data_IF_912118736520
#
_entry.id   IF_912118736520
#
_cell.length_a   1.000
_cell.length_b   1.000
_cell.length_c   1.000
_cell.angle_alpha   90.00
_cell.angle_beta   90.00
_cell.angle_gamma   90.00
#
_symmetry.space_group_name_H-M   'P 1'
#
loop_
_entity.id
_entity.type
_entity.pdbx_description
1 polymer ?
#
# COMPACT_ATOMS: atom_id res chain seq x y z
N UNK A 1 67.56 8.60 15.00
CA UNK A 1 67.24 7.15 15.73
C UNK A 1 66.12 7.52 16.42
N UNK A 2 65.50 6.41 16.57
CA UNK A 2 64.35 6.47 18.30
C UNK A 2 63.30 7.45 18.29
N UNK A 3 62.06 7.24 18.00
CA UNK A 3 60.60 6.92 18.15
C UNK A 3 60.23 6.53 19.80
N UNK A 4 59.02 6.97 20.38
CA UNK A 4 58.46 6.46 21.42
C UNK A 4 58.44 7.43 22.32
N UNK A 5 57.65 7.31 23.67
CA UNK A 5 56.26 6.96 23.55
C UNK A 5 55.61 8.44 24.55
N UNK A 6 54.37 8.49 24.90
CA UNK A 6 53.69 9.59 26.01
C UNK A 6 53.00 10.20 25.91
N UNK A 7 51.80 8.86 25.80
CA UNK A 7 50.57 8.91 25.60
C UNK A 7 49.64 9.93 26.56
N UNK A 8 48.88 10.71 25.37
CA UNK A 8 47.54 11.39 26.48
C UNK A 8 46.76 11.51 26.50
N UNK A 9 46.36 11.14 28.04
CA UNK A 9 44.82 10.77 28.32
C UNK A 9 44.16 11.34 27.65
N UNK A 10 43.00 10.34 27.69
CA UNK A 10 41.52 10.66 27.06
C UNK A 10 40.98 11.89 26.75
N UNK A 11 40.30 11.34 25.79
CA UNK A 11 38.96 12.28 25.22
C UNK A 11 38.42 13.05 25.16
N UNK A 12 38.03 13.80 23.74
CA UNK A 12 37.43 15.02 23.64
C UNK A 12 36.31 14.46 23.64
N UNK A 13 35.04 14.93 24.75
CA UNK A 13 34.14 14.61 24.55
C UNK A 13 33.05 15.76 23.59
N UNK A 14 33.80 15.53 22.54
CA UNK A 14 32.47 16.02 21.26
C UNK A 14 31.58 15.56 20.36
N UNK A 15 31.04 15.80 20.63
CA UNK A 15 29.15 15.07 20.59
C UNK A 15 29.25 15.03 18.55
N UNK A 16 29.49 14.03 18.24
CA UNK A 16 28.81 14.76 16.85
C UNK A 16 28.43 14.85 15.93
N UNK A 17 28.52 15.62 15.01
CA UNK A 17 27.36 16.19 14.57
C UNK A 17 26.28 15.13 14.33
N UNK A 18 24.87 14.51 14.90
CA UNK A 18 24.04 13.87 13.93
C UNK A 18 23.38 14.65 12.94
N UNK A 19 24.23 14.08 11.84
CA UNK A 19 23.84 14.07 10.34
C UNK A 19 22.36 13.40 10.21
N UNK A 20 21.83 14.64 10.04
CA UNK A 20 19.98 14.09 9.99
C UNK A 20 20.13 13.71 8.27
N UNK A 21 20.11 12.75 7.91
CA UNK A 21 20.16 11.74 7.22
C UNK A 21 18.68 12.58 6.49
N UNK A 22 19.42 13.79 5.43
CA UNK A 22 17.77 14.43 4.19
C UNK A 22 17.37 13.06 3.69
N UNK A 23 16.18 12.52 4.11
CA UNK A 23 15.09 11.58 3.03
C UNK A 23 15.10 12.95 2.29
N UNK A 24 15.54 12.83 0.85
CA UNK A 24 15.35 12.76 -0.34
C UNK A 24 14.28 13.30 -0.70
N UNK A 25 13.33 14.22 -0.73
CA UNK A 25 12.19 14.21 -1.11
C UNK A 25 12.53 13.85 -2.79
N UNK A 26 12.09 12.32 -3.19
CA UNK A 26 11.80 11.74 -4.35
C UNK A 26 10.60 12.17 -5.16
N UNK A 27 10.43 13.37 -6.23
CA UNK A 27 9.40 13.59 -6.97
C UNK A 27 8.87 12.34 -7.35
N UNK A 28 7.20 12.07 -7.26
CA UNK A 28 7.07 10.50 -7.85
C UNK A 28 7.29 10.83 -9.49
N UNK A 29 7.85 9.90 -9.89
CA UNK A 29 8.03 10.12 -11.25
C UNK A 29 6.60 9.81 -12.19
N UNK A 30 6.40 10.42 -13.27
CA UNK A 30 4.99 10.28 -13.57
C UNK A 30 4.03 9.07 -13.77
N UNK A 31 5.09 8.23 -14.40
CA UNK A 31 4.55 6.83 -14.45
C UNK A 31 4.29 6.38 -12.75
N UNK A 32 4.61 6.24 -11.65
CA UNK A 32 4.44 6.36 -10.31
C UNK A 32 3.07 6.67 -10.04
N UNK A 33 2.70 8.05 -10.60
CA UNK A 33 1.16 8.73 -10.51
C UNK A 33 0.16 7.65 -11.01
N UNK A 34 0.63 7.63 -12.44
CA UNK A 34 -0.70 6.94 -13.22
C UNK A 34 -0.71 5.74 -12.94
N UNK A 35 0.14 5.16 -12.26
CA UNK A 35 -0.11 3.48 -11.86
C UNK A 35 -0.73 3.85 -10.56
N UNK A 36 -0.57 4.59 -9.64
CA UNK A 36 -1.12 4.93 -8.23
C UNK A 36 -3.04 4.96 -8.99
N UNK A 37 -3.08 5.97 -9.95
CA UNK A 37 -4.46 6.33 -10.13
C UNK A 37 -5.23 5.11 -10.67
N UNK A 38 -4.36 4.40 -11.57
CA UNK A 38 -4.91 3.08 -11.93
C UNK A 38 -5.89 2.23 -10.87
N UNK A 39 -4.35 2.31 -9.99
CA UNK A 39 -4.64 1.14 -8.97
C UNK A 39 -5.67 1.35 -7.62
N UNK A 40 -6.07 2.39 -7.51
CA UNK A 40 -7.12 3.37 -7.04
C UNK A 40 -8.38 3.87 -7.61
N UNK A 41 -8.31 3.60 -9.20
CA UNK A 41 -9.43 3.57 -9.93
C UNK A 41 -9.94 1.75 -9.56
N UNK A 42 -8.68 0.68 -9.88
CA UNK A 42 -9.95 -0.46 -9.69
C UNK A 42 -9.97 -1.09 -8.25
N UNK A 43 -9.58 -0.44 -7.27
CA UNK A 43 -9.55 -0.36 -6.01
C UNK A 43 -10.99 0.10 -5.49
N UNK A 44 -11.67 1.27 -6.15
CA UNK A 44 -12.70 1.71 -6.06
C UNK A 44 -13.61 0.77 -6.92
N UNK A 45 -14.02 0.25 -8.04
CA UNK A 45 -14.62 -0.38 -8.57
C UNK A 45 -14.59 -1.73 -8.05
N UNK A 46 -13.51 -2.40 -7.41
CA UNK A 46 -13.92 -4.06 -6.44
C UNK A 46 -14.62 -3.18 -5.13
N UNK A 47 -14.69 -2.15 -4.70
CA UNK A 47 -15.51 -1.72 -3.58
C UNK A 47 -17.14 -1.78 -4.17
N UNK A 48 -17.28 -1.00 -5.12
CA UNK A 48 -18.74 -0.93 -5.81
C UNK A 48 -19.08 -2.12 -6.10
N UNK A 49 -18.40 -3.09 -6.69
CA UNK A 49 -18.86 -4.28 -6.73
C UNK A 49 -19.72 -5.07 -5.75
N UNK A 50 -18.68 -4.81 -4.55
CA UNK A 50 -18.76 -5.57 -3.30
C UNK A 50 -20.44 -4.90 -2.82
N UNK A 51 -20.30 -3.71 -3.19
CA UNK A 51 -21.60 -3.17 -1.85
C UNK A 51 -22.82 -3.04 -3.48
N UNK A 52 -22.65 -3.71 -4.66
CA UNK A 52 -23.60 -4.29 -5.52
C UNK A 52 -24.06 -5.74 -4.65
N UNK A 53 -23.06 -6.47 -4.60
CA UNK A 53 -23.40 -7.70 -4.39
C UNK A 53 -24.18 -7.72 -3.15
N UNK A 54 -23.76 -6.98 -2.00
CA UNK A 54 -24.03 -6.98 -0.58
C UNK A 54 -25.57 -6.28 -0.91
N UNK A 55 -26.54 -5.59 -1.83
CA UNK A 55 -27.26 -5.28 -2.05
C UNK A 55 -28.35 -5.72 -2.52
N UNK A 56 -27.72 -7.21 -3.72
CA UNK A 56 -28.43 -8.13 -4.45
C UNK A 56 -28.80 -9.26 -3.07
N UNK A 57 -27.60 -9.41 -2.05
CA UNK A 57 -28.13 -10.03 -1.12
C UNK A 57 -29.38 -9.81 -0.53
N UNK A 58 -29.20 -8.65 0.02
CA UNK A 58 -29.93 -8.03 0.85
C UNK A 58 -31.22 -7.94 0.62
N UNK A 59 -31.57 -7.96 -0.64
CA UNK A 59 -33.07 -8.12 -1.60
C UNK A 59 -33.54 -9.35 -1.06
N UNK A 60 -32.59 -10.52 -1.49
CA UNK A 60 -33.05 -12.13 -1.66
C UNK A 60 -33.47 -12.42 -0.42
N UNK A 61 -32.31 -11.81 0.60
CA UNK A 61 -32.39 -12.53 2.37
C UNK A 61 -33.81 -11.73 2.68
N UNK A 62 -34.34 -10.17 2.51
CA UNK A 62 -35.10 -9.33 2.99
C UNK A 62 -34.77 -8.98 4.38
N UNK A 63 -33.38 -9.05 4.46
CA UNK A 63 -32.96 -8.03 5.61
C UNK A 63 -30.91 -7.54 5.13
N UNK A 64 -31.15 -7.03 6.05
CA UNK A 64 -29.49 -6.36 5.48
C UNK A 64 -28.45 -7.74 5.76
N UNK A 65 -28.03 -8.06 5.04
CA UNK A 65 -26.52 -9.01 5.31
C UNK A 65 -25.24 -8.99 5.77
N UNK A 66 -25.10 -7.96 5.89
CA UNK A 66 -23.93 -6.87 6.28
C UNK A 66 -22.97 -7.31 5.38
N UNK A 67 -22.03 -5.57 5.45
CA UNK A 67 -21.07 -5.71 4.56
C UNK A 67 -20.02 -6.83 4.26
N UNK A 68 -19.58 -7.41 5.42
CA UNK A 68 -18.63 -8.48 6.41
C UNK A 68 -19.16 -10.06 5.41
N UNK A 69 -20.14 -10.01 5.45
CA UNK A 69 -20.64 -11.43 4.95
C UNK A 69 -20.76 -11.41 3.27
N UNK A 70 -21.41 -10.07 2.67
CA UNK A 70 -21.28 -9.76 1.73
C UNK A 70 -19.57 -10.19 0.87
N UNK A 71 -18.65 -9.55 2.06
CA UNK A 71 -17.40 -9.31 1.15
C UNK A 71 -16.65 -10.76 1.11
N UNK A 72 -16.88 -11.60 2.17
CA UNK A 72 -16.39 -12.66 2.00
C UNK A 72 -16.75 -13.52 1.14
N UNK A 73 -18.36 -13.74 0.60
CA UNK A 73 -18.75 -14.28 -0.29
C UNK A 73 -18.77 -13.90 -1.35
N UNK A 74 -18.43 -12.16 -1.75
CA UNK A 74 -18.20 -12.17 -3.03
C UNK A 74 -16.63 -12.43 -3.06
N UNK A 75 -15.96 -12.24 -2.48
CA UNK A 75 -14.32 -12.62 -2.53
C UNK A 75 -14.08 -14.11 -3.30
N UNK A 76 -14.91 -15.02 -2.56
CA UNK A 76 -14.53 -16.60 -3.02
C UNK A 76 -15.73 -16.88 -3.94
N UNK A 77 -16.80 -16.13 -4.44
CA UNK A 77 -17.66 -16.89 -5.55
C UNK A 77 -17.56 -15.62 -6.86
N UNK A 78 -17.36 -14.25 -6.95
CA UNK A 78 -16.95 -13.52 -7.81
C UNK A 78 -16.13 -12.66 -8.45
N UNK A 79 -15.03 -12.52 -7.60
CA UNK A 79 -13.49 -11.98 -7.37
C UNK A 79 -12.80 -12.67 -8.65
N UNK A 80 -12.93 -14.00 -8.68
CA UNK A 80 -11.90 -14.81 -10.00
C UNK A 80 -12.65 -14.14 -11.10
N UNK A 81 -13.93 -14.45 -11.40
CA UNK A 81 -14.48 -14.23 -12.55
C UNK A 81 -14.51 -12.40 -12.87
N UNK A 82 -14.32 -11.27 -12.20
CA UNK A 82 -14.56 -10.07 -12.45
C UNK A 82 -12.92 -9.66 -12.80
N UNK A 83 -11.98 -9.94 -12.06
CA UNK A 83 -10.39 -10.34 -12.50
C UNK A 83 -10.12 -10.23 -13.90
N UNK A 84 -10.75 -11.55 -13.83
CA UNK A 84 -10.47 -11.90 -15.48
C UNK A 84 -11.40 -10.83 -16.70
N UNK A 85 -12.53 -10.54 -16.53
CA UNK A 85 -13.24 -9.88 -17.09
C UNK A 85 -12.40 -8.54 -17.83
N UNK A 86 -11.71 -7.74 -16.57
CA UNK A 86 -11.18 -7.01 -16.50
C UNK A 86 -9.87 -6.54 -17.04
N UNK A 87 -9.19 -7.94 -17.34
CA UNK A 87 -7.86 -8.38 -18.00
C UNK A 87 -7.99 -8.52 -19.65
N UNK A 88 -9.26 -8.88 -19.80
CA UNK A 88 -9.89 -9.53 -21.23
C UNK A 88 -10.34 -7.57 -21.89
N UNK A 89 -10.19 -6.94 -21.26
CA UNK A 89 -10.65 -5.60 -21.55
C UNK A 89 -9.82 -4.49 -21.85
N UNK A 90 -8.54 -4.83 -21.36
CA UNK A 90 -7.08 -3.97 -22.25
C UNK A 90 -6.56 -4.81 -22.88
N UNK A 91 -7.03 -5.90 -23.57
CA UNK A 91 -6.05 -6.38 -24.49
C UNK A 91 -6.33 -6.10 -26.10
#
# INVERSE_FOLDING_TARGET
>A
MGNESGDNLHSPLGNPPVQMRQKTKQTPKNTDLVKNLSLYKEFQAEREEILKHKWIESEKAGYDVGFDQALVDWIVNHRPSWRKSRQIVES
#
